data_IF_225644644234
#
_entry.id   IF_225644644234
#
_cell.length_a   1.000
_cell.length_b   1.000
_cell.length_c   1.000
_cell.angle_alpha   90.00
_cell.angle_beta   90.00
_cell.angle_gamma   90.00
#
_symmetry.space_group_name_H-M   'P 1'
#
loop_
_entity.id
_entity.type
_entity.pdbx_description
1 polymer ?
#
# COMPACT_ATOMS: atom_id res chain seq x y z
N UNK A 1 -9.85 -5.12 -10.57
CA UNK A 1 -10.17 -4.26 -10.22
C UNK A 1 -10.26 -3.86 -9.34
N UNK A 2 -9.30 -2.91 -8.76
CA UNK A 2 -9.06 -2.57 -7.37
C UNK A 2 -10.52 -2.50 -6.37
N UNK A 3 -11.81 -2.57 -6.72
CA UNK A 3 -12.46 -2.62 -5.80
C UNK A 3 -12.61 -4.18 -5.42
N UNK A 4 -12.61 -5.21 -6.71
CA UNK A 4 -12.33 -6.57 -5.54
C UNK A 4 -11.64 -6.73 -5.01
N UNK A 5 -10.48 -6.28 -5.15
CA UNK A 5 -9.01 -6.31 -4.30
C UNK A 5 -9.01 -5.67 -3.02
N UNK A 6 -9.76 -4.80 -2.74
CA UNK A 6 -10.79 -3.73 -1.50
C UNK A 6 -11.54 -5.08 -0.89
N UNK A 7 -13.20 -5.64 -1.55
CA UNK A 7 -13.38 -6.44 -0.67
C UNK A 7 -13.23 -7.83 -0.20
N UNK A 8 -12.03 -8.25 -0.93
CA UNK A 8 -11.20 -9.31 -0.43
C UNK A 8 -10.42 -8.98 0.83
N UNK A 9 -9.68 -7.66 0.96
CA UNK A 9 -9.10 -7.08 2.11
C UNK A 9 -9.80 -6.92 3.11
N UNK A 10 -11.64 -6.43 2.91
CA UNK A 10 -12.58 -5.92 3.70
C UNK A 10 -13.40 -7.04 4.51
N UNK A 11 -13.17 -8.68 3.17
CA UNK A 11 -13.79 -9.83 4.05
C UNK A 11 -12.54 -10.15 5.16
N UNK A 12 -11.37 -10.38 4.49
CA UNK A 12 -10.10 -10.99 5.64
C UNK A 12 -9.91 -10.03 6.94
N UNK A 13 -10.61 -8.76 6.86
CA UNK A 13 -10.40 -8.04 7.61
C UNK A 13 -11.69 -7.81 8.69
N UNK A 14 -12.74 -8.77 8.59
CA UNK A 14 -14.44 -8.79 8.96
C UNK A 14 -14.60 -6.75 9.00
N UNK A 15 -14.81 -5.94 7.86
CA UNK A 15 -14.87 -4.96 7.93
C UNK A 15 -15.70 -4.67 6.62
N UNK A 16 -16.63 -3.55 6.56
CA UNK A 16 -17.73 -3.03 5.29
C UNK A 16 -16.66 -2.08 4.65
N UNK A 17 -16.01 -2.09 3.47
CA UNK A 17 -15.98 -1.23 2.74
C UNK A 17 -16.83 -0.20 2.27
N UNK A 18 -16.32 1.31 2.74
CA UNK A 18 -17.13 2.78 2.07
C UNK A 18 -16.62 2.81 0.80
N UNK A 19 -17.56 2.90 -0.01
CA UNK A 19 -16.79 2.98 -1.68
C UNK A 19 -17.90 4.23 -2.03
N UNK A 20 -17.55 5.05 -1.56
CA UNK A 20 -18.34 6.64 -2.36
C UNK A 20 -17.97 6.62 -4.04
N UNK A 21 -18.87 6.95 -4.96
CA UNK A 21 -18.48 7.01 -6.39
C UNK A 21 -17.15 7.46 -7.07
N UNK A 22 -16.58 6.23 -8.53
CA UNK A 22 -15.31 6.15 -8.80
C UNK A 22 -15.00 7.33 -9.59
N UNK A 23 -13.79 7.60 -9.33
CA UNK A 23 -13.04 8.95 -10.00
C UNK A 23 -12.31 8.22 -11.20
N UNK A 24 -12.47 7.01 -11.58
CA UNK A 24 -11.61 5.89 -12.26
C UNK A 24 -9.91 6.09 -12.98
N UNK A 25 -9.54 6.43 -11.67
CA UNK A 25 -7.71 6.06 -11.20
C UNK A 25 -7.80 6.33 -9.36
N UNK A 26 -8.23 5.50 -8.58
CA UNK A 26 -8.72 5.23 -8.00
C UNK A 26 -7.58 4.09 -6.52
N UNK A 27 -7.03 4.51 -5.40
CA UNK A 27 -6.46 2.97 -4.80
C UNK A 27 -7.38 2.74 -3.41
N UNK A 28 -7.49 1.46 -2.89
CA UNK A 28 -7.92 1.44 -1.58
C UNK A 28 -6.95 1.93 -0.53
N UNK A 29 -7.28 2.56 0.65
CA UNK A 29 -6.70 2.35 1.83
C UNK A 29 -7.33 1.98 2.51
N UNK A 30 -6.69 1.10 3.52
CA UNK A 30 -6.70 0.27 4.57
C UNK A 30 -6.32 1.44 6.03
N UNK A 31 -7.53 1.82 6.58
CA UNK A 31 -7.18 2.48 8.23
C UNK A 31 -7.95 2.59 8.96
N UNK A 32 -8.04 2.69 10.30
CA UNK A 32 -8.50 2.28 11.52
C UNK A 32 -10.17 2.10 11.41
N UNK A 33 -10.40 0.92 11.25
CA UNK A 33 -11.98 0.39 10.78
C UNK A 33 -12.54 0.50 9.78
N UNK A 34 -11.79 0.85 8.40
CA UNK A 34 -12.63 0.92 7.57
C UNK A 34 -11.80 0.38 6.06
N UNK A 35 -12.14 0.65 5.03
CA UNK A 35 -11.42 0.11 3.46
C UNK A 35 -12.48 2.04 2.79
N UNK A 36 -11.10 2.89 2.33
CA UNK A 36 -12.05 3.76 1.56
C UNK A 36 -11.44 3.96 0.56
N UNK A 37 -12.02 4.43 -0.90
CA UNK A 37 -11.34 4.52 -2.04
C UNK A 37 -10.86 6.02 -2.26
N UNK A 38 -9.77 6.31 -2.79
CA UNK A 38 -9.37 7.41 -2.81
C UNK A 38 -8.89 7.48 -4.09
N UNK A 39 -9.34 8.99 -4.50
CA UNK A 39 -8.42 9.41 -6.12
C UNK A 39 -6.97 9.62 -6.10
N UNK A 40 -6.44 9.34 -7.24
CA UNK A 40 -5.27 9.77 -6.92
C UNK A 40 -4.33 10.85 -6.73
N UNK A 41 -5.48 11.85 -7.33
CA UNK A 41 -5.09 12.94 -7.30
C UNK A 41 -5.56 13.98 -6.23
N UNK A 42 -5.99 13.44 -5.29
CA UNK A 42 -6.33 13.92 -4.07
C UNK A 42 -5.50 13.45 -2.74
N UNK A 43 -4.84 13.05 -2.75
CA UNK A 43 -3.86 12.18 -1.39
C UNK A 43 -3.48 12.86 -0.70
N UNK A 44 -4.06 13.47 0.63
CA UNK A 44 -3.43 13.85 1.54
C UNK A 44 -3.14 12.80 2.53
N UNK A 45 -3.76 11.64 2.75
CA UNK A 45 -3.06 10.69 3.57
C UNK A 45 -2.05 10.45 3.71
N UNK A 46 -1.24 9.91 4.47
CA UNK A 46 0.03 9.45 5.05
C UNK A 46 0.25 9.23 6.27
N UNK A 47 0.65 8.72 7.18
CA UNK A 47 0.80 7.72 8.65
C UNK A 47 0.81 8.99 9.31
N UNK A 48 -0.31 9.23 10.61
CA UNK A 48 -0.35 10.11 11.65
C UNK A 48 0.63 8.56 12.25
N UNK A 49 2.03 9.12 12.46
CA UNK A 49 3.33 8.58 13.42
C UNK A 49 3.87 7.32 12.89
N UNK A 50 4.82 7.83 12.58
CA UNK A 50 6.44 6.99 12.52
C UNK A 50 6.49 6.21 10.87
N UNK A 51 7.02 7.02 10.19
CA UNK A 51 7.89 6.44 9.03
C UNK A 51 7.95 5.49 7.76
N UNK A 52 6.85 5.04 8.35
CA UNK A 52 6.30 3.53 7.02
C UNK A 52 5.03 3.52 6.40
N UNK A 53 4.82 3.87 5.04
CA UNK A 53 3.92 4.09 3.87
C UNK A 53 4.14 2.21 3.07
N UNK A 54 3.42 1.45 3.19
CA UNK A 54 3.31 0.51 2.23
C UNK A 54 2.42 0.55 0.75
N UNK A 55 2.56 -0.26 0.01
CA UNK A 55 2.03 -0.25 -1.27
C UNK A 55 1.94 -1.25 -1.73
N UNK A 56 0.50 -2.18 -1.99
CA UNK A 56 0.55 -3.54 -2.59
C UNK A 56 -0.37 -3.91 -3.38
N UNK A 57 -0.35 -4.59 -4.28
CA UNK A 57 -1.29 -4.91 -5.08
C UNK A 57 -1.80 -6.40 -4.69
N UNK A 58 -1.65 -6.68 -3.47
CA UNK A 58 -1.85 -7.99 -2.69
C UNK A 58 -2.72 -8.00 -1.78
N UNK A 59 -4.37 -8.26 -1.64
CA UNK A 59 -5.23 -8.12 -0.90
C UNK A 59 -5.08 -8.76 0.43
N UNK A 60 -4.65 -10.01 0.31
CA UNK A 60 -4.18 -10.69 1.91
C UNK A 60 -3.07 -10.67 2.85
N UNK A 61 -2.06 -9.67 1.93
CA UNK A 61 -1.26 -9.66 2.40
C UNK A 61 -1.34 -7.76 2.80
N UNK A 62 -1.95 -7.34 2.16
CA UNK A 62 -2.31 -5.73 2.85
C UNK A 62 -3.27 -6.00 4.10
N UNK A 63 -4.30 -6.96 4.26
CA UNK A 63 -5.12 -7.32 5.38
C UNK A 63 -3.95 -7.89 6.45
N UNK A 64 -3.24 -8.90 6.52
CA UNK A 64 -2.24 -9.66 7.19
C UNK A 64 -1.51 -8.32 7.98
N UNK A 65 -0.93 -7.19 6.94
CA UNK A 65 -0.16 -6.24 7.37
C UNK A 65 -0.69 -5.38 8.45
N UNK A 66 -2.08 -5.08 7.82
CA UNK A 66 -3.12 -3.93 8.53
C UNK A 66 -3.76 -4.65 9.95
N UNK A 67 -4.18 -6.00 10.06
CA UNK A 67 -4.20 -6.54 11.48
C UNK A 67 -2.79 -6.33 12.16
N UNK A 68 -1.96 -6.86 12.08
CA UNK A 68 -0.93 -7.31 12.86
C UNK A 68 0.24 -5.54 12.99
N UNK A 69 -0.27 -4.51 12.28
CA UNK A 69 0.30 -3.23 12.68
C UNK A 69 -1.25 -2.26 12.12
N UNK A 70 -1.80 -1.62 12.84
CA UNK A 70 -2.86 -0.78 12.24
C UNK A 70 -2.60 0.69 11.74
N UNK A 71 -1.40 -0.09 10.87
CA UNK A 71 -1.08 1.67 9.99
C UNK A 71 -1.72 1.39 8.72
N UNK A 72 -1.76 2.24 7.52
CA UNK A 72 -2.60 2.47 6.29
C UNK A 72 -1.56 1.57 5.26
N UNK A 73 -2.53 0.98 4.85
CA UNK A 73 -1.94 0.33 4.20
C UNK A 73 -2.61 0.37 2.38
N UNK A 74 -1.96 1.01 1.57
CA UNK A 74 -2.40 1.10 0.42
C UNK A 74 -2.16 0.01 -1.02
N UNK A 75 -3.41 -0.38 -1.51
CA UNK A 75 -3.83 -1.23 -2.32
C UNK A 75 -3.77 -0.62 -3.74
N UNK A 76 -3.35 -1.34 -4.83
CA UNK A 76 -3.42 -0.89 -6.26
C UNK A 76 -3.91 -2.29 -7.22
N UNK A 77 -4.58 -1.96 -8.49
CA UNK A 77 -4.93 -2.56 -9.40
C UNK A 77 -3.38 -3.31 -9.73
N UNK A 78 -3.32 -1.93 -10.62
CA UNK A 78 -1.81 -2.27 -11.74
C UNK A 78 -0.76 -1.04 -11.68
N UNK A 79 0.04 -1.65 -11.70
CA UNK A 79 0.88 -0.31 -11.43
C UNK A 79 0.56 0.80 -12.38
N UNK A 80 0.00 0.41 -13.80
CA UNK A 80 0.27 1.71 -14.33
C UNK A 80 -1.08 2.64 -13.68
N UNK A 81 -1.55 2.26 -12.77
CA UNK A 81 -2.75 3.10 -12.17
C UNK A 81 -2.27 3.77 -11.52
N UNK A 82 -1.18 3.63 -10.96
CA UNK A 82 -0.25 4.32 -9.73
C UNK A 82 0.96 5.11 -10.16
N UNK A 83 1.61 5.25 -11.94
CA UNK A 83 2.73 5.79 -12.09
C UNK A 83 2.44 7.34 -12.45
N UNK A 84 1.29 7.57 -12.07
CA UNK A 84 1.42 9.31 -11.98
C UNK A 84 1.17 9.75 -11.14
N UNK A 85 1.12 8.79 -9.75
CA UNK A 85 1.08 9.48 -8.77
C UNK A 85 2.38 10.26 -8.14
N UNK A 86 2.23 10.74 -7.00
CA UNK A 86 3.40 11.64 -6.41
C UNK A 86 3.05 11.44 -5.44
N UNK A 87 4.66 11.23 -4.16
CA UNK A 87 4.43 11.39 -2.76
C UNK A 87 4.69 12.76 -2.50
N UNK A 88 3.65 13.25 -1.46
CA UNK A 88 3.72 14.41 -0.76
C UNK A 88 4.60 14.54 0.51
N UNK A 89 5.62 15.56 0.84
CA UNK A 89 6.36 15.66 1.13
C UNK A 89 5.47 15.84 3.22
N UNK A 90 4.31 16.42 2.47
CA UNK A 90 3.42 16.18 3.65
C UNK A 90 2.83 14.76 4.42
N UNK A 91 2.99 13.91 3.35
CA UNK A 91 2.70 12.71 4.01
C UNK A 91 3.60 12.14 5.59
N UNK A 92 4.36 12.69 6.07
CA UNK A 92 4.84 12.45 7.60
C UNK A 92 5.75 10.84 6.93
N UNK A 93 5.66 10.13 6.00
CA UNK A 93 6.41 9.28 5.87
C UNK A 93 8.27 9.44 4.99
N UNK A 94 8.70 8.44 5.84
CA UNK A 94 9.96 8.28 5.71
C UNK A 94 10.73 7.57 5.17
N UNK A 95 9.68 6.25 4.65
CA UNK A 95 10.12 5.02 4.25
C UNK A 95 8.95 4.81 2.90
N UNK A 96 8.61 4.30 1.72
CA UNK A 96 7.96 3.65 1.38
C UNK A 96 8.41 2.57 0.93
N UNK A 97 7.08 1.01 1.19
CA UNK A 97 7.86 0.05 0.37
C UNK A 97 6.72 -0.37 -0.62
N UNK A 98 7.25 -0.42 -1.72
CA UNK A 98 6.34 -0.55 -3.18
C UNK A 98 6.52 -2.23 -3.38
N UNK A 99 5.31 -2.81 -3.07
CA UNK A 99 5.65 -4.38 -3.47
C UNK A 99 5.22 -4.22 -4.82
N UNK A 100 5.51 -5.08 -5.90
CA UNK A 100 5.41 -5.59 -6.47
C UNK A 100 5.24 -6.75 -7.16
N UNK A 101 4.52 -7.15 -8.17
CA UNK A 101 4.63 -8.67 -9.07
C UNK A 101 5.81 -8.60 -9.75
N UNK A 102 5.98 -10.23 -10.16
CA UNK A 102 7.55 -10.06 -11.03
C UNK A 102 7.32 -9.47 -12.19
N UNK A 103 6.28 -10.02 -12.47
CA UNK A 103 6.01 -8.90 -14.76
C UNK A 103 6.19 -7.22 -14.21
N UNK A 104 5.78 -7.03 -13.10
CA UNK A 104 5.81 -5.18 -12.23
C UNK A 104 7.55 -4.36 -12.18
N UNK A 105 7.67 -5.74 -12.01
CA UNK A 105 9.45 -4.73 -11.08
C UNK A 105 10.03 -4.01 -11.85
N UNK A 106 10.30 -3.84 -13.40
CA UNK A 106 10.99 -2.82 -13.49
C UNK A 106 10.05 -1.53 -13.96
N UNK A 107 9.03 -1.73 -14.19
CA UNK A 107 7.68 -0.16 -14.09
C UNK A 107 8.27 -0.17 -12.34
N UNK A 108 7.55 -0.99 -11.25
CA UNK A 108 7.92 -0.42 -10.17
C UNK A 108 9.55 0.30 -9.55
N UNK A 109 10.13 -0.36 -10.23
CA UNK A 109 11.90 0.61 -9.89
C UNK A 109 11.94 1.86 -10.52
N UNK A 110 11.09 1.61 -11.75
CA UNK A 110 11.04 3.16 -12.64
C UNK A 110 9.94 4.95 -11.62
N UNK A 111 8.87 3.58 -11.24
CA UNK A 111 8.18 4.41 -10.20
C UNK A 111 9.08 5.33 -8.84
N UNK A 112 9.44 3.95 -8.27
CA UNK A 112 10.48 4.35 -6.86
C UNK A 112 11.27 5.03 -7.53
N UNK A 113 12.30 5.76 -8.31
CA UNK A 113 13.06 6.25 -8.80
C UNK A 113 12.83 7.84 -8.94
N UNK A 114 11.85 7.69 -9.33
CA UNK A 114 10.83 8.78 -9.59
C UNK A 114 10.20 9.28 -8.21
N UNK A 115 10.02 8.84 -7.24
CA UNK A 115 9.19 9.30 -6.02
C UNK A 115 10.78 9.20 -4.88
N UNK A 116 12.25 8.66 -5.14
CA UNK A 116 13.14 8.88 -4.41
C UNK A 116 13.87 10.72 -4.72
N UNK A 117 13.26 11.08 -5.90
CA UNK A 117 13.67 12.83 -5.53
C UNK A 117 12.72 13.25 -4.64
N UNK A 118 11.80 12.53 -4.18
CA UNK A 118 11.29 13.65 -2.75
C UNK A 118 12.19 13.46 -1.14
N UNK A 119 11.71 13.60 -0.22
CA UNK A 119 11.90 13.09 1.20
C UNK A 119 12.31 11.97 1.55
N UNK A 120 11.11 10.89 0.66
CA UNK A 120 11.35 9.47 0.58
C UNK A 120 12.45 8.67 0.53
N UNK A 121 12.82 7.73 1.39
CA UNK A 121 13.26 6.31 1.03
C UNK A 121 12.44 5.23 0.34
N UNK A 122 13.01 5.49 -0.94
CA UNK A 122 11.87 4.27 -1.26
C UNK A 122 12.38 2.87 -2.34
N UNK A 123 11.62 2.09 -1.09
CA UNK A 123 12.27 0.43 -1.51
C UNK A 123 11.10 -0.46 -2.31
N UNK A 124 11.47 -1.07 -3.39
CA UNK A 124 10.80 -1.65 -3.93
C UNK A 124 10.98 -3.53 -3.67
N UNK A 125 10.04 -4.17 -3.00
CA UNK A 125 9.68 -5.73 -3.02
C UNK A 125 9.06 -6.47 -3.98
N UNK A 126 9.57 -7.36 -4.58
CA UNK A 126 9.33 -8.01 -5.48
C UNK A 126 9.09 -9.82 -5.01
N UNK A 127 7.96 -10.50 -5.02
CA UNK A 127 7.90 -11.86 -4.84
C UNK A 127 6.25 -12.57 -5.17
N UNK A 128 6.39 -13.29 -4.92
CA UNK A 128 5.10 -14.37 -4.69
C UNK A 128 4.05 -13.78 -3.38
N UNK A 129 2.67 -13.80 -3.74
CA UNK A 129 1.72 -13.62 -2.51
C UNK A 129 2.16 -14.25 -1.21
N UNK A 130 2.47 -15.19 -1.17
CA UNK A 130 2.56 -16.06 0.11
C UNK A 130 3.72 -15.66 0.31
N UNK A 131 4.93 -16.29 -0.61
CA UNK A 131 6.16 -16.11 0.26
C UNK A 131 6.42 -14.34 0.99
N UNK A 132 6.06 -13.21 0.70
CA UNK A 132 5.84 -11.78 1.03
C UNK A 132 5.08 -11.86 2.17
N UNK A 133 3.95 -12.89 2.46
CA UNK A 133 3.02 -12.57 3.45
C UNK A 133 3.76 -13.13 4.77
N UNK A 134 4.68 -14.32 4.70
CA UNK A 134 5.52 -14.89 5.32
C UNK A 134 6.63 -13.95 6.29
N UNK A 135 7.31 -13.53 4.88
CA UNK A 135 8.56 -12.58 4.87
C UNK A 135 8.49 -11.79 5.94
N UNK A 136 7.48 -10.57 5.28
CA UNK A 136 7.14 -9.46 5.96
C UNK A 136 6.59 -9.75 6.84
N UNK A 137 5.62 -10.66 7.84
CA UNK A 137 5.33 -10.20 9.29
C UNK A 137 6.62 -10.92 9.99
N UNK A 138 7.21 -12.21 9.44
CA UNK A 138 8.70 -12.18 10.01
C UNK A 138 9.44 -10.87 10.41
N UNK A 139 9.63 -10.38 9.57
CA UNK A 139 10.51 -9.10 9.69
C UNK A 139 9.81 -8.34 11.08
N UNK A 140 8.60 -7.81 10.34
CA UNK A 140 7.59 -7.43 11.68
C UNK A 140 8.01 -7.77 12.88
N UNK A 141 7.37 -9.36 13.47
CA UNK A 141 7.94 -9.74 14.31
C UNK A 141 9.19 -9.72 15.19
N UNK A 142 10.03 -9.32 14.28
CA UNK A 142 11.57 -9.33 15.00
C UNK A 142 11.79 -7.47 15.51
N UNK A 143 10.84 -6.75 14.34
CA UNK A 143 11.18 -5.40 14.55
C UNK A 143 10.26 -4.77 15.77
N UNK A 144 9.03 -5.54 15.97
CA UNK A 144 8.72 -5.48 17.59
C UNK A 144 9.52 -5.77 18.48
N UNK A 145 10.55 -6.55 18.76
CA UNK A 145 11.30 -7.39 19.90
C UNK A 145 12.45 -6.36 19.88
N UNK A 146 12.72 -5.83 19.11
CA UNK A 146 13.81 -4.80 19.99
C UNK A 146 13.70 -3.22 19.89
#
# INVERSE_FOLDING_TARGET
MIQQKAFKAAKILNIRPDFKEKSGQDFAVINKGGIELWPVAKSNLAPVDKKLLFISPYPDLAAALSMRSPRPVWLYDRIDDIQSMGLSEKSGADWVMLVCTPADFVKANLLADRWTYGPHEVTVMMGQEADLINKLVAYYQQAQRG
#
